data_IF_467125991311
#
_entry.id   IF_467125991311
#
_cell.length_a   1.000
_cell.length_b   1.000
_cell.length_c   1.000
_cell.angle_alpha   90.00
_cell.angle_beta   90.00
_cell.angle_gamma   90.00
#
_symmetry.space_group_name_H-M   'P 1'
#
loop_
_entity.id
_entity.type
_entity.pdbx_description
1 polymer ?
#
# COMPACT_ATOMS: atom_id res chain seq x y z
N UNK A 1 9.38 -22.16 21.40
CA UNK A 1 8.04 -21.71 22.11
C UNK A 1 8.28 -19.81 22.39
N UNK A 2 9.42 -19.56 22.68
CA UNK A 2 10.12 -18.22 22.35
C UNK A 2 10.01 -17.07 21.50
N UNK A 3 10.38 -17.60 20.00
CA UNK A 3 10.07 -17.20 19.11
C UNK A 3 8.44 -16.29 18.53
N UNK A 4 7.59 -16.82 18.93
CA UNK A 4 6.25 -16.58 18.69
C UNK A 4 6.09 -15.39 19.58
N UNK A 5 6.77 -15.28 20.85
CA UNK A 5 6.22 -14.26 21.87
C UNK A 5 7.11 -12.84 21.45
N UNK A 6 8.27 -13.00 21.57
CA UNK A 6 8.95 -11.73 20.57
C UNK A 6 8.60 -11.21 19.19
N UNK A 7 7.72 -12.27 18.84
CA UNK A 7 7.62 -11.43 17.29
C UNK A 7 5.96 -11.09 17.81
N UNK A 8 4.99 -11.33 18.76
CA UNK A 8 3.96 -10.88 19.00
C UNK A 8 4.27 -9.23 19.83
N UNK A 9 5.15 -9.02 20.79
CA UNK A 9 5.67 -7.62 21.00
C UNK A 9 6.69 -7.03 20.42
N UNK A 10 6.85 -7.36 19.17
CA UNK A 10 7.58 -6.21 18.30
C UNK A 10 6.24 -5.98 17.32
N UNK A 11 5.64 -7.05 16.81
CA UNK A 11 4.26 -6.73 16.37
C UNK A 11 3.57 -5.53 17.01
N UNK A 12 3.20 -5.53 18.48
CA UNK A 12 2.47 -4.54 18.59
C UNK A 12 3.67 -3.13 18.65
N UNK A 13 4.44 -3.20 19.18
CA UNK A 13 5.53 -1.76 18.77
C UNK A 13 5.06 -1.22 17.24
N UNK A 14 5.52 -1.96 16.31
CA UNK A 14 5.48 -1.98 15.18
C UNK A 14 3.87 -1.35 14.55
N UNK A 15 3.29 -1.70 15.54
CA UNK A 15 1.53 -2.05 14.96
C UNK A 15 1.25 -0.48 14.48
N UNK A 16 0.58 -0.45 12.75
CA UNK A 16 0.04 1.33 12.70
C UNK A 16 -1.22 1.47 13.90
N UNK A 17 -1.14 2.39 14.12
CA UNK A 17 -2.83 3.19 15.10
C UNK A 17 -3.57 2.59 13.49
N UNK A 18 -5.07 2.21 14.02
CA UNK A 18 -6.25 1.68 13.35
C UNK A 18 -6.86 2.81 12.23
N UNK A 19 -6.28 4.19 13.14
CA UNK A 19 -6.96 5.71 12.33
C UNK A 19 -5.57 5.16 10.52
N UNK A 20 -3.97 5.36 10.89
CA UNK A 20 -3.35 5.67 9.86
C UNK A 20 -3.48 4.09 8.85
N UNK A 21 -4.16 2.83 9.27
CA UNK A 21 -4.17 1.68 8.59
C UNK A 21 -5.62 1.69 7.63
N UNK A 22 -6.36 2.26 8.44
CA UNK A 22 -7.50 2.86 7.58
C UNK A 22 -7.53 3.76 6.21
N UNK A 23 -6.20 4.70 6.77
CA UNK A 23 -6.34 6.25 5.79
C UNK A 23 -5.74 5.35 4.20
N UNK A 24 -4.71 4.43 4.94
CA UNK A 24 -4.23 4.08 3.48
C UNK A 24 -4.58 3.01 3.16
N UNK A 25 -5.53 2.55 3.70
CA UNK A 25 -6.35 1.44 3.01
C UNK A 25 -7.46 2.10 1.52
N UNK A 26 -7.90 3.10 2.62
CA UNK A 26 -8.56 4.27 1.68
C UNK A 26 -7.67 5.17 0.33
N UNK A 27 -6.54 4.64 0.29
CA UNK A 27 -5.97 5.54 -0.50
C UNK A 27 -5.71 5.07 -1.83
N UNK A 28 -6.36 6.13 -3.07
CA UNK A 28 -6.33 6.03 -4.11
C UNK A 28 -5.68 5.60 -5.33
N UNK A 29 -5.45 4.62 -6.05
CA UNK A 29 -4.20 4.40 -6.87
C UNK A 29 -5.22 4.38 -8.15
N UNK A 30 -3.88 5.20 -9.23
CA UNK A 30 -4.46 5.48 -10.70
C UNK A 30 -3.44 5.36 -11.47
N UNK A 31 -3.28 4.62 -12.42
CA UNK A 31 -2.50 4.16 -13.08
C UNK A 31 -2.22 5.54 -14.33
N UNK A 32 -1.07 5.94 -14.26
CA UNK A 32 -1.21 6.89 -15.63
C UNK A 32 -0.08 6.86 -16.40
N UNK A 33 -0.61 6.77 -17.92
CA UNK A 33 0.47 6.74 -18.96
C UNK A 33 2.09 7.42 -18.22
N UNK A 34 2.96 6.52 -18.40
CA UNK A 34 4.46 6.59 -18.29
C UNK A 34 5.00 7.15 -19.29
N UNK A 35 6.60 7.58 -19.41
CA UNK A 35 7.65 7.46 -20.15
C UNK A 35 7.53 5.92 -21.06
N UNK A 36 7.53 6.07 -22.32
CA UNK A 36 7.27 4.47 -22.87
C UNK A 36 9.36 4.07 -22.10
N UNK A 37 9.75 4.60 -21.90
CA UNK A 37 11.27 4.19 -21.30
C UNK A 37 11.20 3.48 -19.59
N UNK A 38 10.31 4.56 -19.10
CA UNK A 38 10.05 3.70 -17.23
C UNK A 38 8.79 3.13 -17.02
N UNK A 39 7.97 2.92 -17.84
CA UNK A 39 6.45 2.24 -17.76
C UNK A 39 6.01 3.12 -17.32
N UNK A 40 4.64 2.93 -16.76
CA UNK A 40 3.23 3.03 -16.37
C UNK A 40 3.28 3.82 -14.71
N UNK A 41 3.08 5.21 -14.39
CA UNK A 41 3.32 6.14 -13.35
C UNK A 41 2.32 5.81 -12.37
N UNK A 42 2.53 4.97 -11.05
CA UNK A 42 1.47 5.14 -9.92
C UNK A 42 1.45 6.38 -9.43
N UNK A 43 0.16 6.91 -9.56
CA UNK A 43 -0.63 8.55 -9.05
C UNK A 43 -1.06 7.92 -7.83
N UNK A 44 -0.86 8.37 -6.38
CA UNK A 44 -1.44 7.78 -5.32
C UNK A 44 -1.94 9.04 -4.34
N UNK A 45 -3.25 9.13 -4.06
CA UNK A 45 -4.04 9.66 -3.38
C UNK A 45 -4.80 9.37 -2.16
N UNK A 46 -3.76 9.36 -1.07
CA UNK A 46 -4.27 9.11 0.12
C UNK A 46 -5.00 10.19 0.69
N UNK A 47 -6.69 9.88 1.08
CA UNK A 47 -7.44 11.08 1.47
C UNK A 47 -7.47 11.47 2.57
N UNK A 48 -7.83 12.73 3.06
CA UNK A 48 -7.93 13.27 4.27
C UNK A 48 -7.35 14.84 3.89
N UNK A 49 -6.80 15.73 5.16
CA UNK A 49 -6.62 17.39 5.38
C UNK A 49 -5.50 17.74 4.12
N UNK A 50 -4.71 16.81 4.03
CA UNK A 50 -3.58 16.86 3.11
C UNK A 50 -3.82 16.73 1.41
N UNK A 51 -4.06 17.18 0.81
CA UNK A 51 -4.53 17.24 -0.61
C UNK A 51 -2.76 17.24 -0.87
N UNK A 52 -3.61 16.22 -2.59
CA UNK A 52 -2.47 15.90 -3.83
C UNK A 52 -2.27 14.56 -3.79
N UNK A 53 -2.31 14.57 -5.45
CA UNK A 53 -1.73 13.18 -5.91
C UNK A 53 -0.03 13.09 -5.24
N UNK A 54 1.14 11.94 -5.03
CA UNK A 54 2.29 11.86 -5.70
C UNK A 54 2.49 10.38 -6.50
N UNK A 55 3.76 10.82 -7.21
CA UNK A 55 4.05 9.13 -7.87
C UNK A 55 4.63 8.52 -6.85
N UNK A 56 4.36 7.00 -6.79
CA UNK A 56 4.64 6.79 -5.54
C UNK A 56 6.50 5.68 -6.42
N UNK A 57 6.97 6.41 -4.99
CA UNK A 57 8.59 5.70 -4.79
C UNK A 57 8.52 5.28 -3.49
N UNK A 58 9.23 4.56 -2.53
CA UNK A 58 9.44 4.63 -1.33
C UNK A 58 9.81 5.39 -0.82
N UNK A 59 10.56 6.38 -1.40
CA UNK A 59 11.00 7.36 -0.85
C UNK A 59 9.79 8.57 -0.53
N UNK A 60 9.18 9.07 -1.60
CA UNK A 60 8.01 9.87 -1.53
C UNK A 60 6.83 9.18 -0.17
N UNK A 61 6.58 7.88 -0.65
CA UNK A 61 5.75 7.56 0.31
C UNK A 61 6.03 7.68 1.75
N UNK A 62 7.69 7.41 2.06
CA UNK A 62 8.07 7.70 3.69
C UNK A 62 8.07 8.89 3.83
N UNK A 63 8.28 9.74 3.24
CA UNK A 63 8.05 11.62 3.24
C UNK A 63 6.97 12.03 3.17
N UNK A 64 5.72 11.23 3.03
CA UNK A 64 4.81 11.63 2.89
C UNK A 64 3.78 11.32 3.97
N UNK A 65 4.12 10.09 4.35
CA UNK A 65 3.63 9.07 5.60
C UNK A 65 3.98 10.42 6.95
N UNK A 66 5.36 10.66 7.10
CA UNK A 66 6.06 11.39 8.25
C UNK A 66 5.38 12.95 8.11
N UNK A 67 5.20 13.20 7.01
CA UNK A 67 4.68 14.57 6.79
C UNK A 67 3.30 14.72 7.37
N UNK A 68 2.28 13.67 7.22
CA UNK A 68 1.44 13.51 7.68
C UNK A 68 0.84 12.88 9.06
N UNK A 69 1.66 11.82 9.98
CA UNK A 69 0.86 11.56 10.69
C UNK A 69 3.04 11.64 11.67
N UNK A 70 3.82 13.21 11.72
CA UNK A 70 5.04 13.37 12.64
C UNK A 70 5.10 12.59 14.02
N UNK A 71 4.11 11.87 14.40
CA UNK A 71 3.97 10.91 15.75
C UNK A 71 4.44 9.74 15.81
N UNK A 72 4.29 9.13 14.49
CA UNK A 72 4.97 7.78 14.15
C UNK A 72 6.41 7.42 14.19
N UNK A 73 6.30 6.87 14.59
CA UNK A 73 7.64 5.31 15.17
C UNK A 73 8.80 5.45 13.78
N UNK A 74 9.41 5.47 13.52
CA UNK A 74 10.77 4.89 12.29
C UNK A 74 10.18 3.48 11.96
N UNK A 75 9.46 2.45 13.09
CA UNK A 75 9.02 1.19 12.51
C UNK A 75 7.91 1.32 11.99
N UNK A 76 6.80 2.39 12.56
CA UNK A 76 5.95 2.40 11.96
C UNK A 76 5.59 2.77 10.40
N UNK A 77 6.38 4.44 10.60
CA UNK A 77 6.47 4.10 9.10
C UNK A 77 6.80 3.49 8.10
N UNK A 78 8.13 2.27 8.05
CA UNK A 78 8.29 1.88 7.59
C UNK A 78 7.46 0.84 7.25
N UNK A 79 6.60 0.45 8.34
CA UNK A 79 5.40 -0.43 8.22
C UNK A 79 3.98 -0.05 7.14
N UNK A 80 4.30 1.01 7.12
CA UNK A 80 2.96 2.05 6.30
C UNK A 80 3.43 1.65 5.04
N UNK A 81 4.70 2.84 5.11
CA UNK A 81 5.36 1.97 3.56
C UNK A 81 5.29 0.93 2.83
N UNK A 82 5.60 -0.06 3.99
CA UNK A 82 5.02 -1.57 3.04
C UNK A 82 3.74 -2.13 3.03
N UNK A 83 2.63 -1.12 3.50
CA UNK A 83 1.39 -1.67 3.46
C UNK A 83 0.95 -0.61 2.29
N UNK A 84 1.01 0.42 2.14
CA UNK A 84 0.90 1.43 0.87
C UNK A 84 1.81 0.54 -0.55
N UNK A 85 3.17 0.18 -0.19
CA UNK A 85 3.63 -1.17 -1.46
C UNK A 85 2.88 -2.03 -1.46
N UNK A 86 2.45 -2.70 -0.85
CA UNK A 86 1.33 -4.45 -0.76
C UNK A 86 0.12 -3.78 -1.42
N UNK A 87 -0.60 -2.65 -0.96
CA UNK A 87 -1.64 -1.95 -2.09
C UNK A 87 -1.51 -1.47 -3.40
N UNK A 88 -0.18 -1.20 -3.79
CA UNK A 88 -0.04 -0.85 -4.99
C UNK A 88 0.47 -1.98 -5.61
N UNK A 89 0.73 -3.06 -5.51
CA UNK A 89 1.06 -4.24 -5.80
C UNK A 89 -0.30 -4.90 -6.22
N UNK A 90 -1.08 -5.18 -5.59
CA UNK A 90 -2.64 -5.67 -5.41
C UNK A 90 -2.98 -4.54 -6.51
N UNK A 91 -3.54 -3.94 -6.37
CA UNK A 91 -3.73 -2.89 -7.55
C UNK A 91 -3.56 -2.55 -9.14
N UNK A 92 -1.53 -3.31 -9.40
CA UNK A 92 -1.03 -3.36 -10.47
C UNK A 92 -0.96 -4.52 -11.13
N UNK A 93 -1.79 -5.88 -10.06
CA UNK A 93 -1.52 -6.69 -10.45
C UNK A 93 -2.70 -6.97 -11.74
N UNK A 94 -2.55 -7.00 -12.92
CA UNK A 94 -3.39 -7.86 -13.76
C UNK A 94 -4.36 -8.35 -13.39
N UNK A 95 -5.91 -8.09 -13.15
CA UNK A 95 -6.85 -9.39 -13.21
C UNK A 95 -7.04 -10.19 -13.74
N UNK A 96 -6.15 -11.76 -13.28
CA UNK A 96 -6.14 -12.88 -14.08
C UNK A 96 -7.60 -13.80 -14.43
N UNK A 97 -8.08 -13.12 -15.49
CA UNK A 97 -9.65 -13.72 -15.44
C UNK A 97 -9.28 -15.77 -15.17
N UNK A 98 -9.55 -15.62 -13.83
CA UNK A 98 -10.07 -17.38 -13.23
C UNK A 98 -10.82 -17.77 -14.13
N UNK A 99 -10.38 -18.33 -15.97
CA UNK A 99 -10.90 -19.06 -16.44
C UNK A 99 -11.24 -20.10 -15.49
N UNK A 100 -12.48 -20.40 -14.91
CA UNK A 100 -13.04 -21.48 -14.74
C UNK A 100 -13.93 -21.36 -15.72
N UNK A 101 -13.48 -23.02 -16.63
CA UNK A 101 -13.95 -23.52 -17.97
C UNK A 101 -15.19 -24.18 -17.15
N UNK A 102 -16.13 -23.73 -17.87
CA UNK A 102 -17.45 -23.92 -17.23
C UNK A 102 -17.82 -25.28 -18.30
N UNK A 103 -17.82 -26.31 -17.73
CA UNK A 103 -18.11 -27.86 -18.30
C UNK A 103 -19.76 -27.77 -18.70
N UNK A 104 -20.26 -26.55 -18.58
CA UNK A 104 -21.86 -26.75 -18.63
C UNK A 104 -21.96 -25.62 -20.38
N UNK A 105 -20.95 -25.28 -20.88
CA UNK A 105 -20.78 -24.64 -22.25
C UNK A 105 -20.52 -25.65 -23.42
N UNK A 106 -19.76 -27.02 -22.96
CA UNK A 106 -19.19 -27.75 -23.69
C UNK A 106 -20.44 -28.42 -24.47
N UNK A 107 -21.59 -28.17 -24.72
CA UNK A 107 -22.67 -29.05 -25.78
C UNK A 107 -22.46 -28.70 -27.06
#
# INVERSE_FOLDING_TARGET
MFLKLVRSITRGKSALPDEVSAVIEAAHIVEREGDPETGPRLAISMGGPIRGMFIFSRAEADKRIRARWPWLTDAQVKRGVSYLEARVRLATQPNKPINRKNWVTNY
#
